data_IF_240580992634
#
_entry.id   IF_240580992634
#
_cell.length_a   1.000
_cell.length_b   1.000
_cell.length_c   1.000
_cell.angle_alpha   90.00
_cell.angle_beta   90.00
_cell.angle_gamma   90.00
#
_symmetry.space_group_name_H-M   'P 1'
#
loop_
_entity.id
_entity.type
_entity.pdbx_description
1 polymer ?
#
# COMPACT_ATOMS: atom_id res chain seq x y z
N UNK A 1 32.02 -10.46 11.72
CA UNK A 1 32.77 -11.83 13.08
C UNK A 1 32.91 -12.96 11.93
N UNK A 2 31.71 -13.99 10.94
CA UNK A 2 31.96 -14.71 9.90
C UNK A 2 33.14 -14.40 8.92
N UNK A 3 33.37 -13.80 8.56
CA UNK A 3 34.58 -13.35 7.56
C UNK A 3 35.48 -13.53 8.28
N UNK A 4 35.79 -12.99 9.26
CA UNK A 4 37.10 -12.97 9.57
C UNK A 4 37.25 -14.42 10.08
N UNK A 5 36.38 -15.35 10.56
CA UNK A 5 37.10 -16.86 10.83
C UNK A 5 36.88 -17.30 9.70
N UNK A 6 36.51 -17.39 8.85
CA UNK A 6 37.17 -17.89 7.23
C UNK A 6 38.48 -17.80 6.27
N UNK A 7 38.57 -16.17 7.03
CA UNK A 7 39.78 -15.32 6.56
C UNK A 7 40.88 -15.71 7.32
N UNK A 8 41.07 -16.17 8.97
CA UNK A 8 41.91 -16.74 9.65
C UNK A 8 42.67 -18.16 9.47
N UNK A 9 41.08 -18.83 8.89
CA UNK A 9 42.29 -20.26 8.25
C UNK A 9 42.43 -19.54 6.69
N UNK A 10 42.68 -19.03 6.31
CA UNK A 10 43.25 -18.26 4.87
C UNK A 10 44.67 -18.16 4.96
N UNK A 11 44.89 -16.45 6.36
CA UNK A 11 45.56 -15.78 6.82
C UNK A 11 46.47 -16.88 8.22
N UNK A 12 46.36 -18.00 8.12
CA UNK A 12 47.07 -18.66 9.25
C UNK A 12 48.94 -18.51 9.62
N UNK A 13 49.18 -17.73 8.79
CA UNK A 13 50.99 -17.57 8.52
C UNK A 13 51.37 -16.32 8.46
N UNK A 14 50.13 -15.06 8.22
CA UNK A 14 50.11 -13.61 8.49
C UNK A 14 49.29 -12.91 8.78
N UNK A 15 49.35 -12.21 10.26
CA UNK A 15 48.28 -11.29 10.39
C UNK A 15 48.75 -9.94 9.31
N UNK A 16 49.04 -9.85 8.64
CA UNK A 16 49.59 -8.92 7.71
C UNK A 16 48.34 -8.62 6.89
N UNK A 17 47.69 -9.59 6.39
CA UNK A 17 46.87 -9.59 5.04
C UNK A 17 45.02 -9.53 5.48
N UNK A 18 44.40 -8.85 7.16
CA UNK A 18 43.49 -8.98 6.78
C UNK A 18 43.01 -8.28 5.70
N UNK A 19 41.43 -8.49 5.64
CA UNK A 19 41.01 -7.75 4.27
C UNK A 19 39.55 -6.59 5.68
N UNK A 20 40.14 -5.55 4.89
CA UNK A 20 40.00 -4.28 5.45
C UNK A 20 38.24 -4.02 5.13
N UNK A 21 37.11 -4.60 5.90
CA UNK A 21 35.97 -4.62 5.78
C UNK A 21 35.74 -3.25 4.83
N UNK A 22 34.61 -2.83 4.35
CA UNK A 22 34.51 -1.52 4.08
C UNK A 22 33.36 -1.10 4.19
N UNK A 23 32.96 -0.06 5.57
CA UNK A 23 31.81 0.32 5.91
C UNK A 23 30.95 0.83 5.21
N UNK A 24 29.61 -0.10 5.48
CA UNK A 24 28.55 -0.47 4.43
C UNK A 24 28.11 1.06 3.82
N UNK A 25 28.12 1.86 4.56
CA UNK A 25 27.41 3.32 3.98
C UNK A 25 28.36 3.93 2.99
N UNK A 26 29.74 3.64 2.68
CA UNK A 26 30.84 4.00 2.13
C UNK A 26 30.21 3.84 0.69
N UNK A 27 29.81 2.56 0.18
CA UNK A 27 29.42 2.40 -1.15
C UNK A 27 28.25 2.90 -1.43
N UNK A 28 27.21 2.71 -0.57
CA UNK A 28 25.88 3.07 -0.54
C UNK A 28 25.36 4.27 -1.16
N UNK A 29 26.37 5.58 -0.72
CA UNK A 29 26.16 6.87 -1.43
C UNK A 29 26.90 7.22 -3.01
N UNK A 30 27.47 6.18 -3.21
CA UNK A 30 27.99 6.11 -4.74
C UNK A 30 26.85 5.77 -5.57
N UNK A 31 27.02 6.25 -6.95
CA UNK A 31 25.99 5.69 -7.97
C UNK A 31 26.59 4.56 -8.21
N UNK A 32 25.45 3.43 -8.71
CA UNK A 32 25.20 2.25 -9.46
C UNK A 32 26.66 1.99 -9.92
N UNK A 33 27.24 2.44 -10.40
CA UNK A 33 28.46 2.34 -11.42
C UNK A 33 29.89 2.41 -10.97
N UNK A 34 29.87 3.46 -9.98
CA UNK A 34 30.52 3.39 -8.82
C UNK A 34 30.66 2.51 -7.96
N UNK A 35 29.21 2.38 -7.32
CA UNK A 35 29.89 0.84 -6.27
C UNK A 35 30.29 -0.40 -6.94
N UNK A 36 29.87 -0.45 -8.40
CA UNK A 36 30.80 -1.69 -9.13
C UNK A 36 32.37 -1.51 -9.58
N UNK A 37 32.41 -0.05 -10.08
CA UNK A 37 33.62 0.38 -10.18
C UNK A 37 34.78 -0.10 -8.99
N UNK A 38 34.37 0.55 -7.97
CA UNK A 38 35.02 0.27 -6.66
C UNK A 38 35.18 -0.80 -5.59
N UNK A 39 33.74 -1.77 -6.28
CA UNK A 39 34.28 -3.20 -5.65
C UNK A 39 35.05 -3.98 -6.89
N UNK A 40 34.78 -3.90 -7.94
CA UNK A 40 35.78 -4.86 -9.19
C UNK A 40 37.40 -4.18 -8.80
N UNK A 41 37.68 -3.33 -8.41
CA UNK A 41 39.14 -2.53 -7.88
C UNK A 41 39.69 -2.86 -6.74
N UNK A 42 38.62 -3.53 -5.45
CA UNK A 42 38.90 -3.48 -4.05
C UNK A 42 39.84 -4.67 -4.40
N UNK A 43 40.92 -4.90 -3.65
CA UNK A 43 41.99 -5.58 -3.47
C UNK A 43 41.92 -7.07 -2.67
N UNK A 44 40.43 -7.07 -1.88
CA UNK A 44 40.05 -8.73 -1.49
C UNK A 44 38.89 -8.97 -2.48
N UNK A 45 38.40 -8.25 -3.17
CA UNK A 45 37.67 -8.46 -4.44
C UNK A 45 38.27 -9.76 -6.06
N UNK A 46 39.19 -8.70 -6.01
CA UNK A 46 40.90 -9.37 -7.06
C UNK A 46 41.38 -10.65 -6.45
N UNK A 47 41.51 -10.52 -5.38
CA UNK A 47 42.11 -11.58 -4.14
C UNK A 47 41.50 -13.09 -4.50
N UNK A 48 40.20 -12.67 -4.28
CA UNK A 48 39.10 -13.62 -4.73
C UNK A 48 38.46 -14.45 -5.52
N UNK A 49 39.12 -13.88 -6.44
CA UNK A 49 39.17 -14.06 -7.95
C UNK A 49 39.84 -14.31 -8.43
N UNK A 50 41.34 -13.80 -8.54
CA UNK A 50 42.87 -14.28 -9.19
C UNK A 50 42.52 -15.65 -7.94
N UNK A 51 42.42 -16.35 -7.28
CA UNK A 51 43.08 -17.46 -6.17
C UNK A 51 43.25 -18.67 -7.37
N UNK A 52 43.53 -19.35 -7.88
CA UNK A 52 42.93 -20.24 -8.62
C UNK A 52 42.64 -21.41 -7.76
N UNK A 53 41.07 -22.28 -7.99
CA UNK A 53 40.90 -22.98 -7.78
C UNK A 53 41.58 -24.04 -7.04
N UNK A 54 42.25 -24.07 -5.57
CA UNK A 54 43.42 -25.50 -6.07
C UNK A 54 42.54 -27.05 -6.39
N UNK A 55 43.90 -27.48 -7.56
CA UNK A 55 43.11 -28.82 -7.81
C UNK A 55 43.05 -29.75 -6.72
N UNK A 56 41.95 -30.21 -6.55
CA UNK A 56 41.26 -30.89 -6.08
C UNK A 56 42.63 -31.95 -4.69
N UNK A 57 42.66 -31.33 -3.70
CA UNK A 57 43.29 -32.17 -2.76
C UNK A 57 42.00 -33.11 -2.10
N UNK A 58 42.31 -34.06 -2.16
CA UNK A 58 41.26 -35.47 -1.93
C UNK A 58 41.10 -35.53 -0.67
N UNK A 59 41.46 -34.91 0.26
CA UNK A 59 41.38 -34.56 1.46
C UNK A 59 39.95 -34.42 1.92
N UNK A 60 38.75 -35.28 2.76
CA UNK A 60 37.87 -34.46 2.68
C UNK A 60 37.43 -33.68 3.67
N UNK A 61 38.56 -33.36 4.47
CA UNK A 61 38.24 -32.03 5.68
C UNK A 61 38.63 -30.35 5.03
N UNK A 62 38.80 -30.36 4.12
CA UNK A 62 39.22 -29.03 3.58
C UNK A 62 37.60 -28.66 2.99
N UNK A 63 36.99 -27.30 3.64
CA UNK A 63 35.88 -27.14 3.24
C UNK A 63 36.39 -26.42 2.45
N UNK A 64 35.18 -26.71 1.62
CA UNK A 64 35.39 -26.54 -0.41
C UNK A 64 36.10 -25.11 -0.71
N UNK A 65 37.02 -24.73 -0.68
CA UNK A 65 37.72 -23.79 -0.96
C UNK A 65 36.60 -22.83 -1.95
N UNK A 66 36.99 -23.35 -3.02
CA UNK A 66 36.27 -22.78 -4.00
C UNK A 66 34.94 -22.39 -3.85
N UNK A 67 33.76 -23.09 -3.26
CA UNK A 67 32.48 -23.04 -2.97
C UNK A 67 32.83 -21.74 -1.87
N UNK A 68 33.84 -21.52 -0.66
CA UNK A 68 33.97 -20.62 -0.13
C UNK A 68 34.31 -19.16 -0.59
N UNK A 69 35.70 -19.22 -1.43
CA UNK A 69 35.43 -18.60 -2.56
C UNK A 69 34.41 -17.66 -3.53
N UNK A 70 33.47 -18.48 -3.99
CA UNK A 70 32.17 -17.96 -5.03
C UNK A 70 31.52 -17.43 -3.76
N UNK A 71 31.61 -18.09 -2.32
CA UNK A 71 30.24 -17.40 -2.02
C UNK A 71 30.82 -15.73 -1.09
N UNK A 72 32.43 -15.86 -0.66
CA UNK A 72 32.58 -14.20 -0.33
C UNK A 72 33.06 -13.50 -1.57
N UNK A 73 32.79 -14.18 -2.90
CA UNK A 73 33.10 -13.09 -4.14
C UNK A 73 31.30 -12.66 -3.88
N UNK A 74 30.58 -13.57 -3.87
CA UNK A 74 28.83 -13.00 -3.50
C UNK A 74 28.23 -12.04 -2.62
N UNK A 75 28.98 -12.27 -1.15
CA UNK A 75 29.05 -11.37 -0.26
C UNK A 75 29.06 -9.91 -0.40
N UNK A 76 30.72 -9.98 -1.43
CA UNK A 76 31.00 -8.14 -1.72
C UNK A 76 30.04 -7.80 -2.66
N UNK A 77 29.54 -8.69 -3.65
CA UNK A 77 28.49 -8.03 -4.79
C UNK A 77 27.24 -7.75 -3.70
N UNK A 78 26.73 -8.30 -2.91
CA UNK A 78 25.32 -8.12 -2.14
C UNK A 78 25.73 -7.07 -1.38
N UNK A 79 26.91 -6.86 -0.90
CA UNK A 79 27.09 -5.83 -0.12
C UNK A 79 26.85 -4.23 -1.33
N UNK A 80 26.92 -4.55 -2.05
CA UNK A 80 26.51 -3.31 -3.40
C UNK A 80 25.44 -3.86 -4.32
N UNK A 81 24.46 -4.21 -3.41
CA UNK A 81 22.81 -4.44 -4.05
C UNK A 81 23.32 -5.99 -5.03
N UNK A 82 23.54 -6.16 -5.49
CA UNK A 82 23.93 -7.66 -6.37
C UNK A 82 23.61 -8.61 -5.77
N UNK A 83 22.40 -9.03 -6.23
CA UNK A 83 21.62 -10.31 -5.99
C UNK A 83 21.83 -11.62 -7.13
N UNK A 84 22.56 -11.04 -8.84
CA UNK A 84 22.41 -12.00 -9.09
C UNK A 84 23.66 -13.17 -9.26
N UNK A 85 24.68 -14.01 -9.95
CA UNK A 85 25.52 -14.79 -10.33
C UNK A 85 27.08 -13.92 -10.29
N UNK A 86 28.02 -14.69 -9.49
CA UNK A 86 29.06 -13.73 -9.36
C UNK A 86 29.90 -13.28 -10.74
N UNK A 87 30.20 -11.64 -10.95
CA UNK A 87 30.68 -11.22 -11.53
C UNK A 87 32.05 -10.99 -12.14
N UNK A 88 33.02 -11.13 -13.13
CA UNK A 88 34.46 -11.30 -13.58
C UNK A 88 34.54 -9.33 -13.25
N UNK A 89 35.95 -9.28 -12.15
CA UNK A 89 36.67 -8.07 -12.20
C UNK A 89 36.74 -7.10 -13.73
N UNK A 90 36.77 -8.29 -14.54
CA UNK A 90 36.95 -7.55 -16.46
C UNK A 90 35.63 -7.29 -17.14
N UNK A 91 34.55 -7.04 -15.76
CA UNK A 91 33.49 -7.02 -16.79
C UNK A 91 32.39 -5.71 -16.27
N UNK A 92 32.81 -5.01 -17.63
CA UNK A 92 32.52 -3.47 -17.50
C UNK A 92 31.08 -3.49 -16.97
N UNK A 93 30.72 -2.05 -16.08
CA UNK A 93 29.40 -1.80 -15.58
C UNK A 93 28.38 -1.98 -16.57
N UNK A 94 28.38 -1.70 -18.28
CA UNK A 94 27.01 -1.78 -19.11
C UNK A 94 27.20 -3.12 -19.80
N UNK A 95 27.61 -4.18 -19.13
CA UNK A 95 27.69 -5.58 -19.28
C UNK A 95 27.36 -6.06 -18.61
N UNK A 96 26.67 -5.34 -17.33
CA UNK A 96 25.93 -6.30 -16.22
C UNK A 96 24.53 -5.70 -16.58
N UNK A 97 23.38 -6.61 -16.73
CA UNK A 97 22.32 -6.29 -17.24
C UNK A 97 21.11 -4.82 -16.08
N UNK A 98 20.70 -4.53 -17.05
CA UNK A 98 20.27 -3.05 -16.35
C UNK A 98 19.13 -3.66 -14.94
N UNK A 99 18.90 -4.58 -15.54
CA UNK A 99 17.74 -5.47 -14.39
C UNK A 99 18.39 -6.15 -12.64
N UNK A 100 19.70 -6.18 -13.17
CA UNK A 100 21.01 -6.52 -12.15
C UNK A 100 21.24 -5.60 -10.94
N UNK A 101 21.08 -4.22 -11.57
CA UNK A 101 21.51 -2.76 -10.35
C UNK A 101 20.15 -2.02 -11.28
N UNK A 102 18.84 -1.78 -10.24
CA UNK A 102 18.33 -1.15 -11.10
C UNK A 102 18.65 0.11 -10.29
N UNK A 103 18.20 1.24 -11.18
CA UNK A 103 18.65 2.55 -10.70
C UNK A 103 18.37 2.92 -9.40
N UNK A 104 17.38 2.51 -9.57
CA UNK A 104 16.89 2.50 -7.38
C UNK A 104 17.94 2.17 -6.51
N UNK A 105 18.74 1.53 -6.72
CA UNK A 105 19.71 0.89 -5.71
C UNK A 105 20.59 2.36 -5.29
N UNK A 106 20.76 3.17 -6.26
CA UNK A 106 21.59 4.50 -5.95
C UNK A 106 20.94 5.51 -5.38
N UNK A 107 21.57 6.09 -4.16
CA UNK A 107 20.85 7.22 -3.28
C UNK A 107 20.85 6.97 -1.94
N UNK A 108 20.07 7.84 -1.63
CA UNK A 108 20.22 7.98 -0.02
C UNK A 108 19.51 6.52 0.44
N UNK A 109 17.98 5.89 -0.23
CA UNK A 109 17.39 5.34 0.24
C UNK A 109 17.26 4.06 -0.71
N UNK A 110 17.06 2.47 -0.04
CA UNK A 110 17.27 1.47 -0.55
C UNK A 110 16.42 0.24 -0.18
N UNK A 111 15.49 0.03 -1.07
CA UNK A 111 14.51 -0.89 -1.19
C UNK A 111 15.02 -2.58 -0.51
N UNK A 112 14.93 -3.07 0.58
CA UNK A 112 15.44 -4.18 1.08
C UNK A 112 14.70 -5.48 0.58
N UNK A 113 15.12 -6.39 0.09
CA UNK A 113 14.54 -7.66 -0.80
C UNK A 113 14.52 -8.21 0.62
N UNK A 114 13.46 -9.18 0.31
CA UNK A 114 13.14 -10.46 1.49
C UNK A 114 14.62 -11.14 1.73
N UNK A 115 15.09 -11.61 1.07
CA UNK A 115 16.56 -11.89 1.20
C UNK A 115 17.61 -11.13 2.01
N UNK A 116 17.58 -9.90 1.78
CA UNK A 116 17.92 -8.72 2.18
C UNK A 116 17.96 -8.71 3.82
N UNK A 117 16.52 -8.94 3.83
CA UNK A 117 16.06 -8.54 5.53
C UNK A 117 16.40 -10.22 6.49
N UNK A 118 15.91 -11.35 5.39
CA UNK A 118 16.46 -11.79 6.34
C UNK A 118 18.37 -12.24 6.76
N UNK A 119 18.95 -11.78 5.59
CA UNK A 119 20.43 -11.68 5.95
C UNK A 119 20.64 -10.24 7.07
N UNK A 120 19.93 -9.63 7.02
CA UNK A 120 19.82 -8.71 8.33
C UNK A 120 20.06 -9.07 10.00
N UNK A 121 18.63 -9.86 9.53
CA UNK A 121 18.06 -10.44 10.72
C UNK A 121 19.40 -11.52 11.49
N UNK A 122 19.93 -12.42 10.37
CA UNK A 122 21.21 -13.30 10.50
C UNK A 122 22.26 -12.80 10.77
N UNK A 123 22.30 -11.36 10.43
CA UNK A 123 23.91 -10.42 11.36
C UNK A 123 23.67 -10.13 12.50
N UNK A 124 22.23 -9.17 13.01
CA UNK A 124 22.15 -8.75 13.93
C UNK A 124 21.68 -8.85 14.92
N UNK A 125 20.63 -10.25 14.57
CA UNK A 125 20.31 -10.80 15.99
C UNK A 125 20.70 -11.71 16.95
N UNK A 126 20.70 -11.73 18.47
CA UNK A 126 21.45 -12.62 19.01
C UNK A 126 21.41 -13.68 18.59
N UNK A 127 22.21 -14.69 19.50
CA UNK A 127 21.83 -16.17 19.37
C UNK A 127 20.17 -16.91 19.81
N UNK A 128 20.17 -16.13 21.09
CA UNK A 128 19.11 -16.46 21.71
C UNK A 128 17.46 -15.97 20.13
N UNK A 129 17.61 -14.64 20.59
CA UNK A 129 16.49 -14.42 19.40
C UNK A 129 16.22 -15.25 17.70
N UNK A 130 17.59 -15.42 17.22
CA UNK A 130 17.74 -16.51 16.17
C UNK A 130 17.45 -17.33 16.33
N UNK A 131 18.34 -18.55 17.62
CA UNK A 131 16.89 -20.01 17.81
C UNK A 131 15.89 -19.58 18.07
N UNK A 132 15.25 -18.59 18.35
CA UNK A 132 13.60 -18.40 18.51
C UNK A 132 13.09 -18.03 17.21
N UNK A 133 13.43 -17.37 16.48
CA UNK A 133 13.34 -17.17 15.23
C UNK A 133 13.81 -18.57 14.07
N UNK A 134 14.62 -19.79 14.74
CA UNK A 134 14.66 -20.33 13.72
C UNK A 134 13.42 -21.53 13.81
N UNK A 135 13.68 -21.89 15.40
CA UNK A 135 12.61 -22.40 16.39
C UNK A 135 10.64 -21.59 15.36
N UNK A 136 10.68 -20.91 14.85
CA UNK A 136 9.93 -20.42 14.21
C UNK A 136 9.59 -20.55 12.91
N UNK A 137 10.69 -20.14 12.51
CA UNK A 137 10.45 -20.67 10.95
C UNK A 137 10.53 -22.33 10.87
N UNK A 138 11.34 -23.26 11.66
CA UNK A 138 11.27 -24.58 11.79
C UNK A 138 9.78 -25.44 11.97
N UNK A 139 9.10 -24.79 13.05
CA UNK A 139 7.78 -24.89 13.41
C UNK A 139 6.94 -24.66 11.89
N UNK A 140 7.45 -23.39 11.24
CA UNK A 140 6.87 -23.03 10.42
C UNK A 140 7.19 -24.07 9.03
N UNK A 141 8.33 -24.94 8.92
CA UNK A 141 9.04 -25.35 7.79
C UNK A 141 9.41 -26.75 8.10
N UNK A 142 9.33 -27.52 9.15
CA UNK A 142 9.34 -28.51 9.49
C UNK A 142 10.43 -29.89 9.06
N UNK A 143 11.63 -29.94 8.82
CA UNK A 143 12.73 -31.09 9.07
C UNK A 143 13.46 -31.01 9.92
N UNK A 144 13.99 -31.83 10.75
CA UNK A 144 15.02 -31.75 11.67
C UNK A 144 16.51 -31.55 11.26
N UNK A 145 17.06 -30.83 12.24
CA UNK A 145 18.85 -30.78 12.31
C UNK A 145 19.05 -29.94 13.11
N UNK A 146 19.94 -30.48 14.23
CA UNK A 146 21.02 -29.13 15.02
C UNK A 146 22.61 -29.32 14.92
N UNK A 147 23.10 -27.89 14.76
CA UNK A 147 24.41 -27.81 15.10
C UNK A 147 24.55 -26.46 14.86
N UNK A 148 25.72 -25.98 15.62
CA UNK A 148 25.56 -24.39 16.07
C UNK A 148 26.65 -23.78 15.36
N UNK A 149 27.17 -24.14 13.78
CA UNK A 149 27.99 -23.56 13.05
C UNK A 149 27.28 -22.93 12.00
N UNK A 150 26.14 -22.75 12.51
CA UNK A 150 24.42 -23.15 11.27
C UNK A 150 24.43 -21.40 10.64
N UNK A 151 25.18 -20.07 11.83
CA UNK A 151 24.78 -18.82 11.68
C UNK A 151 25.38 -18.58 10.10
N UNK A 152 27.06 -18.78 9.70
CA UNK A 152 27.48 -18.53 8.86
C UNK A 152 26.72 -19.62 7.68
N UNK A 153 26.50 -20.70 7.77
CA UNK A 153 26.37 -21.87 6.80
C UNK A 153 24.56 -21.10 6.32
N UNK A 154 23.95 -20.82 7.43
CA UNK A 154 22.57 -20.64 6.84
C UNK A 154 22.13 -19.04 6.15
N UNK A 155 23.33 -18.07 6.55
CA UNK A 155 23.59 -17.09 5.64
C UNK A 155 24.35 -17.45 4.37
N UNK A 156 24.34 -18.03 4.24
CA UNK A 156 25.39 -18.85 2.69
C UNK A 156 24.62 -19.38 1.77
N UNK A 157 23.50 -20.46 2.89
CA UNK A 157 22.62 -21.11 2.19
C UNK A 157 21.60 -20.97 1.55
N UNK A 158 21.16 -19.40 2.66
CA UNK A 158 20.26 -18.23 1.94
C UNK A 158 20.18 -17.69 0.32
N UNK A 159 22.07 -17.35 0.45
CA UNK A 159 22.38 -16.65 -0.94
C UNK A 159 22.37 -17.51 -1.95
N UNK A 160 22.34 -19.07 -1.62
CA UNK A 160 22.33 -20.08 -2.91
C UNK A 160 20.76 -20.66 -2.87
N UNK A 161 19.54 -20.20 -1.89
CA UNK A 161 18.26 -20.56 -2.13
C UNK A 161 18.18 -19.94 -3.81
N UNK A 162 18.29 -20.74 -5.10
CA UNK A 162 17.38 -19.86 -6.39
C UNK A 162 16.44 -19.89 -6.13
N UNK A 163 15.82 -19.16 -5.22
CA UNK A 163 14.00 -18.84 -5.82
C UNK A 163 14.01 -17.37 -5.68
N UNK A 164 12.87 -16.87 -6.81
CA UNK A 164 12.69 -15.57 -6.64
C UNK A 164 12.08 -14.74 -6.36
N UNK A 165 10.74 -15.35 -5.15
CA UNK A 165 10.27 -14.91 -4.01
C UNK A 165 11.02 -14.47 -2.72
N UNK A 166 12.63 -14.96 -2.91
CA UNK A 166 13.20 -14.53 -2.04
C UNK A 166 13.95 -12.83 -2.48
N UNK A 167 13.82 -12.77 -3.44
CA UNK A 167 14.54 -11.30 -4.59
C UNK A 167 13.43 -10.65 -4.42
N UNK A 168 12.13 -11.02 -4.33
CA UNK A 168 11.18 -10.36 -4.59
C UNK A 168 11.13 -9.11 -3.16
N UNK A 169 10.22 -7.64 -3.48
CA UNK A 169 10.21 -6.58 -2.45
C UNK A 169 9.14 -6.62 -1.71
N UNK A 170 8.70 -7.12 -0.31
CA UNK A 170 7.17 -7.14 0.35
C UNK A 170 6.44 -5.90 -0.61
N UNK A 171 4.96 -6.58 -0.11
CA UNK A 171 4.16 -5.30 -0.15
C UNK A 171 4.01 -4.14 0.44
N UNK A 172 4.68 -4.04 0.91
CA UNK A 172 5.10 -2.65 1.89
C UNK A 172 6.52 -2.52 1.64
N UNK A 173 6.99 -0.89 1.19
CA UNK A 173 7.89 -0.38 0.91
C UNK A 173 9.02 -0.51 2.03
N UNK A 174 9.49 -1.68 1.96
CA UNK A 174 11.13 -1.25 3.37
C UNK A 174 11.83 -0.62 3.13
N UNK A 175 12.68 0.22 3.36
CA UNK A 175 14.16 1.16 3.02
C UNK A 175 15.08 1.10 3.89
N UNK A 176 16.18 0.88 3.78
CA UNK A 176 17.47 1.18 4.39
C UNK A 176 18.08 2.78 4.01
N UNK A 177 18.18 3.57 5.11
CA UNK A 177 18.98 4.55 5.20
C UNK A 177 20.13 4.64 5.28
N UNK A 178 20.38 5.54 4.46
CA UNK A 178 22.16 6.06 4.53
C UNK A 178 22.46 7.52 4.98
N UNK A 179 22.85 7.20 6.78
CA UNK A 179 22.38 7.96 7.22
C UNK A 179 23.45 9.29 7.33
N UNK A 180 24.34 9.29 6.30
CA UNK A 180 25.68 10.58 5.93
C UNK A 180 24.81 11.45 4.46
N UNK A 181 23.50 11.13 4.31
CA UNK A 181 22.64 11.58 3.43
C UNK A 181 22.30 13.14 3.21
N UNK A 182 22.44 14.09 2.78
CA UNK A 182 21.92 15.25 3.48
C UNK A 182 20.41 15.03 2.95
N UNK A 183 19.49 16.30 3.78
CA UNK A 183 17.99 16.18 3.97
C UNK A 183 17.23 15.94 2.36
N UNK A 184 17.50 16.92 1.80
CA UNK A 184 17.81 17.22 0.14
C UNK A 184 17.57 15.81 -0.89
N UNK A 185 19.00 15.40 -0.51
CA UNK A 185 19.50 14.00 -1.18
C UNK A 185 18.57 13.06 -0.81
N UNK A 186 18.14 12.61 0.48
CA UNK A 186 16.74 12.09 0.91
C UNK A 186 15.40 12.06 0.22
N UNK A 187 15.19 13.76 0.50
CA UNK A 187 13.50 14.22 -0.38
C UNK A 187 13.71 13.81 -1.53
N UNK A 188 14.68 13.55 -2.43
CA UNK A 188 15.00 12.98 -3.91
C UNK A 188 14.84 12.08 -4.20
N UNK A 189 15.75 10.78 -3.03
CA UNK A 189 15.73 9.66 -3.17
C UNK A 189 14.13 9.21 -3.23
N UNK A 190 13.22 9.45 -1.91
CA UNK A 190 12.40 9.24 -1.55
C UNK A 190 11.11 9.15 -2.67
N UNK A 191 11.01 10.36 -2.87
CA UNK A 191 9.73 10.95 -4.12
C UNK A 191 10.16 10.12 -5.43
N UNK A 192 11.64 9.45 -5.57
CA UNK A 192 11.79 8.85 -7.16
C UNK A 192 11.54 7.36 -6.62
N UNK A 193 11.62 6.77 -5.52
CA UNK A 193 11.57 5.57 -5.34
C UNK A 193 9.97 5.51 -5.13
N UNK A 194 9.09 6.32 -4.21
CA UNK A 194 7.89 6.26 -4.49
C UNK A 194 7.23 6.46 -5.58
N UNK A 195 7.95 7.15 -6.58
CA UNK A 195 7.03 7.23 -7.74
C UNK A 195 6.86 5.75 -8.47
N UNK A 196 8.20 5.22 -8.24
CA UNK A 196 8.72 3.76 -9.54
C UNK A 196 7.45 2.75 -8.92
N UNK A 197 7.37 2.87 -6.85
CA UNK A 197 7.01 1.90 -6.64
C UNK A 197 5.44 2.08 -7.07
N UNK A 198 4.90 3.07 -7.11
CA UNK A 198 3.69 3.61 -7.42
C UNK A 198 3.38 2.88 -9.17
N UNK A 199 4.14 3.39 -9.94
CA UNK A 199 4.17 3.09 -11.34
C UNK A 199 4.04 1.26 -11.31
N UNK A 200 4.77 0.82 -10.46
CA UNK A 200 5.25 -0.67 -10.61
C UNK A 200 3.68 -1.48 -9.98
N UNK A 201 3.08 -0.90 -9.01
CA UNK A 201 1.45 -1.28 -8.79
C UNK A 201 0.86 -1.05 -9.51
N UNK A 202 0.57 -0.17 -10.49
CA UNK A 202 -0.36 0.93 -11.34
C UNK A 202 -1.24 1.38 -9.92
N UNK A 203 -0.45 1.60 -9.19
CA UNK A 203 -1.04 2.79 -7.85
C UNK A 203 -0.81 4.34 -8.28
N UNK A 204 -1.90 5.17 -8.36
CA UNK A 204 -2.41 6.60 -8.82
C UNK A 204 -1.91 6.71 -7.50
N UNK A 205 -1.04 8.10 -7.80
CA UNK A 205 -0.80 9.03 -6.70
C UNK A 205 -1.88 9.78 -5.54
N UNK A 206 -2.31 9.16 -4.91
CA UNK A 206 -3.56 9.98 -4.09
C UNK A 206 -3.13 10.94 -3.29
N UNK A 207 -3.51 12.03 -3.42
CA UNK A 207 -3.75 13.12 -2.78
C UNK A 207 -4.44 13.21 -1.10
N UNK A 208 -3.21 12.22 0.04
CA UNK A 208 -4.01 11.95 1.29
C UNK A 208 -4.77 13.57 1.85
N UNK A 209 -5.70 13.90 2.04
CA UNK A 209 -6.28 15.02 2.82
C UNK A 209 -6.11 14.25 3.64
N UNK A 210 -5.83 14.13 4.68
CA UNK A 210 -5.23 14.15 6.06
C UNK A 210 -5.98 14.96 6.96
N UNK A 211 -5.94 16.49 6.68
CA UNK A 211 -6.46 17.65 6.82
C UNK A 211 -7.36 17.70 6.75
N UNK A 212 -8.36 16.32 6.24
CA UNK A 212 -10.03 16.27 6.73
C UNK A 212 -10.98 14.90 7.07
N UNK A 213 -10.05 14.60 7.52
CA UNK A 213 -10.31 12.88 8.03
C UNK A 213 -11.11 13.36 9.34
N UNK A 214 -10.93 14.24 10.22
CA UNK A 214 -11.85 14.60 11.04
C UNK A 214 -13.41 15.16 10.55
N UNK A 215 -13.25 15.89 10.02
CA UNK A 215 -14.51 16.43 9.09
C UNK A 215 -15.26 14.91 8.61
N UNK A 216 -14.66 14.35 7.64
CA UNK A 216 -14.91 13.00 7.12
C UNK A 216 -15.72 12.07 8.19
N UNK A 217 -15.05 11.58 9.15
CA UNK A 217 -15.65 10.92 10.40
C UNK A 217 -16.58 11.25 11.42
N UNK A 218 -16.92 12.57 11.21
CA UNK A 218 -17.68 13.71 11.65
C UNK A 218 -19.10 13.42 11.14
N UNK A 219 -18.79 13.57 9.68
CA UNK A 219 -19.97 13.34 9.26
C UNK A 219 -20.48 11.64 9.21
N UNK A 220 -19.63 10.55 8.97
CA UNK A 220 -19.80 9.40 9.18
C UNK A 220 -20.84 9.09 10.31
N UNK A 221 -20.18 9.72 11.71
CA UNK A 221 -20.48 9.81 13.08
C UNK A 221 -22.40 9.85 12.87
N UNK A 222 -22.35 11.17 12.68
CA UNK A 222 -23.55 11.41 12.21
C UNK A 222 -24.56 10.89 11.82
N UNK A 223 -24.42 10.49 10.19
CA UNK A 223 -25.22 10.04 9.37
C UNK A 223 -25.20 8.53 9.85
N UNK A 224 -24.68 7.91 10.40
CA UNK A 224 -24.62 6.22 11.12
C UNK A 224 -24.41 6.40 12.75
N UNK A 225 -25.06 7.62 13.14
CA UNK A 225 -25.20 7.48 14.83
C UNK A 225 -24.15 6.76 15.58
N UNK A 226 -22.93 6.71 14.71
CA UNK A 226 -21.56 6.68 16.05
C UNK A 226 -21.41 7.31 17.05
N UNK A 227 -21.21 7.14 18.00
CA UNK A 227 -21.03 7.68 19.34
C UNK A 227 -20.76 6.75 20.24
N UNK A 228 -19.76 7.66 21.26
CA UNK A 228 -19.23 6.58 22.72
C UNK A 228 -18.66 4.99 22.20
N UNK A 229 -18.31 4.45 21.10
CA UNK A 229 -17.79 3.32 20.72
C UNK A 229 -18.83 2.32 20.49
N UNK A 230 -20.18 2.68 19.80
CA UNK A 230 -20.68 2.32 19.23
C UNK A 230 -21.97 2.80 18.40
N UNK A 231 -22.87 1.75 17.80
CA UNK A 231 -23.78 2.75 16.77
C UNK A 231 -25.10 3.07 17.39
N UNK A 232 -25.93 4.17 17.35
CA UNK A 232 -27.06 4.39 17.97
C UNK A 232 -28.16 4.91 17.22
N UNK A 233 -28.89 3.62 17.01
CA UNK A 233 -29.96 4.06 15.64
C UNK A 233 -30.46 4.78 16.00
N UNK A 234 -31.22 5.66 17.00
CA UNK A 234 -31.91 6.78 17.59
C UNK A 234 -31.08 8.38 16.96
N UNK A 235 -29.94 7.95 16.86
CA UNK A 235 -28.69 9.22 16.79
C UNK A 235 -28.48 9.51 14.84
N UNK A 236 -28.74 8.75 13.94
CA UNK A 236 -28.77 8.89 12.73
C UNK A 236 -29.57 10.42 12.43
N UNK A 237 -28.71 10.42 11.22
CA UNK A 237 -29.21 12.00 10.98
C UNK A 237 -29.38 11.70 9.26
N UNK A 238 -30.54 12.71 8.80
CA UNK A 238 -30.69 12.27 6.95
C UNK A 238 -29.10 13.48 6.71
N UNK A 239 -28.80 12.87 5.53
CA UNK A 239 -27.83 14.29 5.27
C UNK A 239 -28.31 15.76 4.90
N UNK A 240 -29.86 16.16 4.65
CA UNK A 240 -30.12 17.42 4.85
C UNK A 240 -29.88 17.67 6.06
N UNK A 241 -30.40 16.79 7.35
CA UNK A 241 -30.00 17.14 8.84
C UNK A 241 -28.98 17.13 8.88
N UNK A 242 -28.17 16.99 8.33
CA UNK A 242 -26.47 17.05 8.63
C UNK A 242 -26.03 18.63 8.15
N UNK A 243 -26.63 18.59 6.35
CA UNK A 243 -26.39 19.79 5.93
C UNK A 243 -26.58 21.39 6.64
N UNK A 244 -28.02 20.87 7.53
CA UNK A 244 -28.40 21.97 8.22
C UNK A 244 -27.77 22.11 9.22
N UNK A 245 -26.89 21.53 9.81
CA UNK A 245 -26.58 21.50 11.41
C UNK A 245 -24.96 22.13 10.89
N UNK A 246 -23.95 21.20 10.43
CA UNK A 246 -22.91 22.21 9.75
C UNK A 246 -22.86 23.31 9.00
N UNK A 247 -24.11 23.98 8.28
CA UNK A 247 -24.22 24.61 6.89
C UNK A 247 -23.42 24.26 5.75
N UNK A 248 -23.00 22.50 6.04
CA UNK A 248 -22.79 22.60 4.35
C UNK A 248 -23.90 22.74 3.51
N UNK A 249 -23.32 22.22 2.24
CA UNK A 249 -24.11 21.88 1.28
C UNK A 249 -24.81 19.99 1.21
N UNK A 250 -25.86 19.75 1.26
CA UNK A 250 -26.22 18.41 0.78
C UNK A 250 -24.90 17.26 -0.20
N UNK A 251 -24.70 18.33 -1.44
CA UNK A 251 -23.63 17.71 -2.54
C UNK A 251 -22.30 17.77 -1.66
N UNK A 252 -21.62 18.86 -0.50
CA UNK A 252 -20.40 18.81 0.03
C UNK A 252 -20.48 17.26 1.26
N UNK A 253 -22.11 17.47 2.09
CA UNK A 253 -22.11 16.58 3.10
C UNK A 253 -22.00 14.81 2.81
N UNK A 254 -22.65 14.82 1.61
CA UNK A 254 -22.60 13.72 0.35
C UNK A 254 -21.32 12.84 0.22
N UNK A 255 -20.14 13.72 -0.21
CA UNK A 255 -19.08 13.62 -0.57
C UNK A 255 -18.30 13.02 0.11
N UNK A 256 -18.09 13.94 1.35
CA UNK A 256 -17.30 13.86 2.61
C UNK A 256 -17.93 12.46 3.09
N UNK A 257 -19.19 12.26 3.27
CA UNK A 257 -19.81 10.63 3.69
C UNK A 257 -19.05 9.74 2.59
N UNK A 258 -18.99 10.11 1.31
CA UNK A 258 -18.36 8.73 0.59
C UNK A 258 -17.03 8.29 1.04
N UNK A 259 -16.57 9.84 0.87
CA UNK A 259 -14.56 9.49 1.38
C UNK A 259 -14.28 8.83 3.08
N UNK A 260 -15.71 9.50 3.86
CA UNK A 260 -15.44 8.47 4.99
C UNK A 260 -15.63 7.01 5.16
N UNK A 261 -16.86 6.72 4.19
CA UNK A 261 -16.94 5.55 3.92
C UNK A 261 -15.64 4.92 3.24
N UNK A 262 -15.11 5.31 2.29
CA UNK A 262 -14.31 4.29 1.70
C UNK A 262 -12.83 4.78 2.68
N UNK A 263 -13.12 5.48 3.67
CA UNK A 263 -11.65 5.97 4.56
C UNK A 263 -12.12 4.49 5.67
N UNK A 264 -12.99 4.12 5.97
CA UNK A 264 -13.13 3.67 7.46
C UNK A 264 -13.46 1.93 6.53
N UNK A 265 -14.17 1.61 5.27
CA UNK A 265 -14.26 0.62 4.59
C UNK A 265 -13.16 -0.10 3.37
N UNK A 266 -11.85 0.89 3.39
CA UNK A 266 -11.15 0.54 2.13
C UNK A 266 -11.78 0.55 0.71
N UNK A 267 -13.26 1.19 0.57
CA UNK A 267 -14.07 0.95 -0.66
C UNK A 267 -14.67 1.89 -1.07
N UNK A 268 -14.98 2.25 -2.43
CA UNK A 268 -15.84 3.04 -2.87
C UNK A 268 -17.04 3.01 -2.49
N UNK A 269 -17.99 4.29 -1.93
CA UNK A 269 -19.42 4.16 -1.49
C UNK A 269 -20.19 3.53 -2.45
N UNK A 270 -20.88 2.61 -2.53
CA UNK A 270 -22.26 2.13 -3.23
C UNK A 270 -23.57 1.47 -2.46
N UNK A 271 -24.62 1.72 -2.14
CA UNK A 271 -25.17 1.20 -1.49
C UNK A 271 -25.50 0.40 -1.46
N UNK A 272 -24.96 -0.68 -2.17
CA UNK A 272 -25.21 -1.81 -2.04
C UNK A 272 -23.92 -2.81 -0.74
N UNK A 273 -23.01 -1.91 -1.45
CA UNK A 273 -21.59 -2.27 -0.56
C UNK A 273 -22.12 -1.58 1.02
N UNK A 274 -22.60 -0.80 0.37
CA UNK A 274 -23.54 -0.07 2.44
C UNK A 274 -23.81 -1.36 3.06
N UNK A 275 -24.86 -1.85 2.60
CA UNK A 275 -26.09 -3.23 3.09
C UNK A 275 -25.46 -4.56 3.22
N UNK A 276 -24.44 -4.71 2.39
CA UNK A 276 -23.10 -5.82 2.18
C UNK A 276 -22.28 -5.53 3.50
N UNK A 277 -21.61 -4.20 4.22
CA UNK A 277 -20.97 -3.87 5.39
C UNK A 277 -21.66 -3.92 6.55
N UNK A 278 -22.92 -2.38 6.77
CA UNK A 278 -23.51 -2.31 7.86
C UNK A 278 -24.85 -3.31 7.83
N UNK A 279 -25.21 -3.64 7.13
CA UNK A 279 -26.81 -4.54 6.76
C UNK A 279 -26.58 -5.58 8.21
N UNK A 280 -25.41 -6.06 8.14
CA UNK A 280 -25.74 -7.34 9.69
C UNK A 280 -25.85 -6.66 10.60
N UNK A 281 -24.91 -5.47 10.88
CA UNK A 281 -25.12 -4.57 12.45
C UNK A 281 -26.32 -3.97 12.44
N UNK A 282 -27.09 -3.48 10.90
CA UNK A 282 -28.40 -2.55 11.34
C UNK A 282 -29.71 -3.87 11.17
N UNK A 283 -29.53 -5.14 10.58
CA UNK A 283 -30.18 -5.34 10.66
C UNK A 283 -30.78 -7.08 11.28
N UNK A 284 -29.71 -7.80 12.08
CA UNK A 284 -29.64 -8.79 12.96
C UNK A 284 -29.97 -9.06 14.50
N UNK A 285 -30.07 -7.49 14.92
CA UNK A 285 -30.79 -7.69 16.07
C UNK A 285 -31.97 -7.87 16.26
N UNK A 286 -32.61 -9.62 16.68
CA UNK A 286 -33.97 -9.59 16.29
C UNK A 286 -34.73 -9.06 17.46
N UNK A 287 -33.90 -8.82 19.05
CA UNK A 287 -34.93 -8.53 20.39
C UNK A 287 -35.08 -7.15 20.84
N UNK A 288 -34.26 -5.86 20.47
CA UNK A 288 -35.22 -4.72 20.76
C UNK A 288 -34.86 -3.04 20.17
N UNK A 289 -33.87 -3.24 19.57
CA UNK A 289 -34.07 -1.93 18.73
C UNK A 289 -34.38 -1.97 17.07
N UNK A 290 -35.56 -0.69 17.45
CA UNK A 290 -35.78 -0.31 16.16
C UNK A 290 -35.09 0.08 15.08
N UNK A 291 -35.07 -0.91 14.55
CA UNK A 291 -34.31 -0.68 13.09
C UNK A 291 -35.05 0.78 12.11
N UNK A 292 -33.48 2.00 12.27
CA UNK A 292 -34.09 3.43 12.34
C UNK A 292 -34.67 3.42 10.77
N UNK A 293 -35.67 4.76 10.92
CA UNK A 293 -36.39 4.65 9.53
C UNK A 293 -35.79 4.79 8.38
N UNK A 294 -34.16 5.77 8.70
CA UNK A 294 -33.26 6.14 8.31
C UNK A 294 -32.39 4.47 7.28
N UNK A 295 -32.00 4.47 8.07
CA UNK A 295 -31.70 2.73 7.47
C UNK A 295 -32.59 2.09 6.66
N UNK A 296 -33.56 1.94 6.89
CA UNK A 296 -34.67 0.92 6.10
C UNK A 296 -35.10 2.25 4.57
N UNK A 297 -35.01 3.16 4.18
CA UNK A 297 -35.37 4.16 3.56
C UNK A 297 -33.86 4.36 2.37
N UNK A 298 -32.65 3.61 3.03
CA UNK A 298 -31.59 3.39 1.91
C UNK A 298 -31.85 2.84 0.78
N UNK A 299 -31.39 3.59 -0.38
CA UNK A 299 -30.99 2.96 -1.74
C UNK A 299 -30.57 1.41 -1.31
N UNK A 300 -31.45 0.69 -2.40
CA UNK A 300 -30.39 -0.86 -2.11
C UNK A 300 -29.85 -1.35 -3.41
N UNK A 301 -30.13 -0.45 -4.32
CA UNK A 301 -29.13 -0.61 -5.73
C UNK A 301 -28.68 1.15 -6.07
N UNK A 302 -27.74 0.94 -6.37
CA UNK A 302 -27.23 2.15 -7.42
C UNK A 302 -27.99 2.26 -8.36
N UNK A 303 -28.08 3.65 -8.73
CA UNK A 303 -29.35 3.95 -10.09
C UNK A 303 -28.20 3.76 -11.29
N UNK A 304 -28.43 2.48 -11.86
CA UNK A 304 -28.28 1.23 -13.08
C UNK A 304 -28.16 3.08 -14.41
N UNK A 305 -27.14 3.28 -14.33
CA UNK A 305 -27.02 4.62 -15.75
C UNK A 305 -28.37 3.63 -16.69
N UNK A 306 -28.76 4.33 -17.16
CA UNK A 306 -29.54 3.87 -18.62
C UNK A 306 -28.40 4.29 -19.58
N UNK A 307 -27.91 3.68 -19.92
CA UNK A 307 -27.42 3.90 -21.54
C UNK A 307 -28.39 4.95 -22.25
N UNK A 308 -28.24 5.85 -22.35
CA UNK A 308 -28.74 6.99 -23.47
C UNK A 308 -28.56 6.61 -24.65
N UNK A 309 -29.18 5.81 -25.34
CA UNK A 309 -30.14 5.63 -26.64
C UNK A 309 -29.15 6.67 -27.93
N UNK A 310 -28.24 5.94 -28.50
CA UNK A 310 -27.64 6.91 -29.88
C UNK A 310 -28.61 7.54 -30.43
N UNK A 311 -29.48 7.08 -30.35
CA UNK A 311 -30.45 7.71 -31.27
C UNK A 311 -31.22 9.10 -30.52
N UNK A 312 -30.81 9.50 -29.35
CA UNK A 312 -30.70 11.21 -28.71
C UNK A 312 -29.67 11.85 -28.75
N UNK A 313 -28.86 11.00 -29.04
CA UNK A 313 -27.80 12.49 -29.35
C UNK A 313 -27.56 12.82 -31.23
N UNK A 314 -28.36 12.31 -31.50
CA UNK A 314 -28.23 12.42 -33.45
C UNK A 314 -29.82 13.74 -33.66
N UNK A 315 -29.16 14.63 -32.97
CA UNK A 315 -30.89 15.61 -33.17
C UNK A 315 -30.15 16.47 -33.39
N UNK A 316 -30.13 16.67 -34.94
CA UNK A 316 -28.82 18.07 -35.84
C UNK A 316 -29.14 19.49 -35.47
N UNK A 317 -30.29 19.55 -34.69
CA UNK A 317 -30.74 20.92 -34.92
C UNK A 317 -30.73 22.17 -33.57
N UNK A 318 -29.68 21.66 -32.75
CA UNK A 318 -29.71 22.45 -31.55
C UNK A 318 -27.82 22.27 -31.53
N UNK A 319 -26.91 23.34 -32.25
CA UNK A 319 -25.81 23.38 -31.91
C UNK A 319 -25.14 23.88 -30.47
N UNK A 320 -24.63 24.39 -30.38
CA UNK A 320 -23.59 24.75 -28.74
C UNK A 320 -24.44 24.60 -27.54
N UNK A 321 -24.38 23.40 -27.02
CA UNK A 321 -24.29 23.81 -25.51
C UNK A 321 -23.44 22.66 -25.33
N UNK A 322 -21.79 22.86 -24.48
CA UNK A 322 -21.22 22.09 -24.15
C UNK A 322 -21.62 20.77 -22.73
N UNK A 323 -21.19 19.76 -23.45
CA UNK A 323 -21.92 18.46 -22.82
C UNK A 323 -20.68 18.22 -21.67
N UNK A 324 -21.58 18.90 -20.29
CA UNK A 324 -21.47 18.84 -19.13
C UNK A 324 -21.81 17.33 -18.60
N UNK A 325 -20.83 15.72 -19.51
CA UNK A 325 -21.03 14.81 -18.47
C UNK A 325 -20.85 14.09 -17.14
N UNK A 326 -20.21 15.13 -16.60
CA UNK A 326 -19.73 15.04 -14.97
C UNK A 326 -21.47 15.30 -14.02
N UNK A 327 -22.28 15.73 -14.56
CA UNK A 327 -23.20 16.73 -13.74
C UNK A 327 -24.23 15.35 -13.23
N UNK A 328 -24.79 14.45 -14.18
CA UNK A 328 -25.68 13.31 -14.13
C UNK A 328 -25.89 12.54 -13.06
N UNK A 329 -24.46 12.22 -12.50
CA UNK A 329 -24.58 11.20 -11.85
C UNK A 329 -25.14 11.53 -9.95
N UNK A 330 -24.15 12.54 -9.94
CA UNK A 330 -25.13 13.38 -8.88
C UNK A 330 -26.29 13.97 -8.66
N UNK A 331 -26.84 14.32 -9.52
CA UNK A 331 -28.11 14.32 -9.75
C UNK A 331 -29.39 13.64 -9.04
N UNK A 332 -28.81 12.15 -9.62
CA UNK A 332 -29.61 10.93 -9.52
C UNK A 332 -30.04 10.74 -8.13
N UNK A 333 -29.18 10.37 -7.22
CA UNK A 333 -28.97 10.17 -5.76
C UNK A 333 -29.28 11.59 -4.95
N UNK A 334 -29.11 12.67 -5.65
CA UNK A 334 -29.47 13.75 -4.66
C UNK A 334 -31.38 13.91 -5.18
N UNK A 335 -31.94 12.97 -6.59
CA UNK A 335 -33.20 13.49 -6.39
C UNK A 335 -34.07 12.32 -5.40
N UNK A 336 -33.23 11.01 -5.21
CA UNK A 336 -33.63 9.61 -4.47
C UNK A 336 -33.62 10.10 -3.05
N UNK A 337 -33.17 10.66 -2.82
CA UNK A 337 -32.70 11.37 -1.13
C UNK A 337 -34.23 12.25 -1.01
N UNK A 338 -33.78 13.56 -1.53
CA UNK A 338 -34.99 14.49 -2.13
C UNK A 338 -36.07 14.07 -1.95
N UNK A 339 -36.86 12.72 -2.67
CA UNK A 339 -37.35 11.90 -2.60
C UNK A 339 -38.17 11.35 -1.02
N UNK A 340 -37.21 10.82 -0.59
CA UNK A 340 -37.42 10.10 1.07
C UNK A 340 -37.69 11.23 1.71
N UNK A 341 -36.99 12.50 1.37
CA UNK A 341 -37.38 13.94 2.56
C UNK A 341 -38.63 14.04 2.61
N UNK A 342 -39.25 14.47 1.01
CA UNK A 342 -40.75 15.06 0.86
C UNK A 342 -41.61 13.76 1.28
N UNK A 343 -41.38 12.46 0.73
CA UNK A 343 -42.37 11.75 1.71
C UNK A 343 -42.78 11.53 3.04
N UNK A 344 -41.37 11.86 3.52
CA UNK A 344 -40.81 12.24 5.27
C UNK A 344 -42.02 13.42 5.75
N UNK A 345 -41.94 14.32 4.95
CA UNK A 345 -42.65 15.24 5.74
C UNK A 345 -43.75 15.57 4.98
N UNK A 346 -44.51 15.04 4.24
CA UNK A 346 -46.10 14.42 3.66
C UNK A 346 -46.50 13.78 4.58
N UNK A 347 -45.45 12.47 4.94
CA UNK A 347 -46.42 11.87 6.41
C UNK A 347 -46.79 12.50 7.58
N UNK A 348 -45.97 13.44 7.72
CA UNK A 348 -46.06 14.72 9.23
C UNK A 348 -47.25 15.45 8.92
N UNK A 349 -47.71 15.21 7.48
CA UNK A 349 -49.33 16.05 7.20
C UNK A 349 -48.88 18.00 6.69
N UNK A 350 -47.35 17.92 6.18
CA UNK A 350 -47.22 19.01 5.86
C UNK A 350 -47.75 19.56 4.77
N UNK A 351 -48.00 21.30 4.36
CA UNK A 351 -48.59 21.61 3.25
C UNK A 351 -47.28 22.07 2.33
N UNK A 352 -47.34 21.82 0.99
CA UNK A 352 -46.79 21.84 0.21
C UNK A 352 -45.46 22.77 0.02
N UNK A 353 -45.53 24.54 0.40
CA UNK A 353 -45.35 25.64 1.11
C UNK A 353 -44.42 25.29 1.89
N UNK A 354 -45.21 25.00 3.25
CA UNK A 354 -43.95 24.47 4.20
C UNK A 354 -43.12 23.50 3.78
N UNK A 355 -43.66 22.32 2.95
CA UNK A 355 -42.58 21.55 2.58
C UNK A 355 -41.12 21.84 1.48
N UNK A 356 -41.74 22.75 0.85
CA UNK A 356 -40.31 23.42 0.08
C UNK A 356 -38.98 24.50 0.64
N UNK A 357 -39.92 25.64 1.44
CA UNK A 357 -39.30 25.60 2.64
C UNK A 357 -38.45 24.94 3.29
N UNK A 358 -38.76 24.17 3.96
CA UNK A 358 -37.76 23.04 4.58
C UNK A 358 -37.02 22.60 3.55
N UNK A 359 -37.29 22.17 2.18
CA UNK A 359 -36.37 21.36 1.31
C UNK A 359 -35.22 22.66 0.71
N UNK A 360 -35.86 23.93 0.38
CA UNK A 360 -34.86 24.66 0.28
C UNK A 360 -35.36 25.96 0.29
N UNK A 361 -34.48 26.95 1.49
CA UNK A 361 -35.18 27.63 2.40
C UNK A 361 -34.80 29.17 1.27
N UNK A 362 -33.72 29.15 0.72
CA UNK A 362 -33.36 30.58 -0.32
C UNK A 362 -34.39 30.26 -1.50
N UNK A 363 -34.72 29.38 -1.91
CA UNK A 363 -35.79 29.40 -3.24
C UNK A 363 -36.80 28.16 -3.03
N UNK A 364 -37.86 28.63 -2.41
CA UNK A 364 -38.93 27.65 -2.32
C UNK A 364 -39.33 27.69 -3.42
N UNK A 365 -39.86 25.91 -3.73
CA UNK A 365 -40.54 25.71 -5.45
C UNK A 365 -41.64 24.53 -4.84
N UNK A 366 -42.55 25.30 -4.26
CA UNK A 366 -44.48 24.49 -4.13
C UNK A 366 -44.43 23.72 -5.17
N UNK A 367 -44.34 24.35 -6.20
CA UNK A 367 -44.50 22.72 -7.31
C UNK A 367 -44.30 22.00 -7.59
N UNK A 368 -42.98 22.01 -6.98
CA UNK A 368 -42.31 20.64 -7.19
C UNK A 368 -42.80 19.89 -6.25
N UNK A 369 -43.07 20.64 -5.40
CA UNK A 369 -43.59 19.45 -4.30
C UNK A 369 -45.49 18.61 -4.39
N UNK A 370 -46.09 19.90 -5.11
CA UNK A 370 -47.28 19.60 -5.72
C UNK A 370 -47.21 18.33 -7.12
N UNK A 371 -45.95 18.63 -7.81
CA UNK A 371 -45.70 17.50 -8.72
C UNK A 371 -45.02 16.23 -8.27
N UNK A 372 -44.74 16.28 -7.72
CA UNK A 372 -44.20 14.88 -6.77
C UNK A 372 -45.75 13.89 -5.49
N UNK A 373 -46.31 15.37 -4.78
CA UNK A 373 -47.72 14.62 -4.63
C UNK A 373 -48.51 13.94 -6.07
N UNK A 374 -48.74 14.57 -6.83
CA UNK A 374 -49.49 13.93 -7.79
C UNK A 374 -48.98 12.48 -8.78
N UNK A 375 -47.42 12.56 -8.62
CA UNK A 375 -47.25 11.54 -9.36
C UNK A 375 -46.73 10.58 -8.74
N UNK A 376 -47.05 10.49 -7.27
CA UNK A 376 -46.29 9.17 -6.01
C UNK A 376 -47.67 9.10 -5.31
N UNK A 377 -49.02 9.68 -5.55
CA UNK A 377 -50.18 9.48 -4.43
C UNK A 377 -51.01 8.18 -5.18
N UNK A 378 -50.73 7.73 -6.12
CA UNK A 378 -51.28 7.16 -7.05
C UNK A 378 -51.38 5.64 -7.14
N UNK A 379 -49.77 5.62 -6.12
CA UNK A 379 -49.63 4.10 -6.04
C UNK A 379 -50.00 3.50 -4.58
N UNK A 380 -51.03 2.58 -4.89
CA UNK A 380 -51.27 1.62 -3.48
C UNK A 380 -49.77 1.48 -2.60
N UNK A 381 -49.55 1.22 -1.92
CA UNK A 381 -48.62 1.24 -0.67
C UNK A 381 -47.94 -0.43 -1.25
#
# INVERSE_FOLDING_TARGET
MTIKIILSHLSKEDDNFAILDRPPYQLRNLPVQMRWEATRRHPSYQLLWNYPPEVSSTAPSRIDLNATQVMLRQVLLIKIGYSGPTISPSTEFNDIGEDEFPEWMSGSIHPISTRGMLSIALLTLSHAALKDMARLFEYAAKEESEDDDFRAQAYFSLLRVADESLDQYPDELIVSLAPQSSVKQFQADAKAILARFQEHRNLHPARTRADRYEDYLRIWDMREGWCHGQYQSEREMTLSQIASQTGDSIKTIHNRYRSSFELITGHKYTPELWFRVMGPLRFTDDELQEISIISKRRPRKSSTRQEIPDSRLNNPEHDDTLVTSKTQEDNSLELAQMRLDVQSLIAKGWDNDRIARELNPDEPHPDIVQKFRMLYQDLPS
#
